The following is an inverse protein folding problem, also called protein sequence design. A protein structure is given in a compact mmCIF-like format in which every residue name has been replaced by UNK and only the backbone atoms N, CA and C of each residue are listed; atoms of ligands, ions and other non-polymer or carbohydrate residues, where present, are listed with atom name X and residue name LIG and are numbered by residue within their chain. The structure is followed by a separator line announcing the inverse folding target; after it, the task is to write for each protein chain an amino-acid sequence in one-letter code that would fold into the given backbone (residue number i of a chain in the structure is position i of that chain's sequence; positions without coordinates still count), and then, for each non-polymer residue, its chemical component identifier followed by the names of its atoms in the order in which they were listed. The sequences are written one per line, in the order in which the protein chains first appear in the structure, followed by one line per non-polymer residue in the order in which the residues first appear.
data_IF_875531927581
#
_entry.id   IF_875531927581
#
_cell.length_a   1.000
_cell.length_b   1.000
_cell.length_c   1.000
_cell.angle_alpha   90.00
_cell.angle_beta   90.00
_cell.angle_gamma   90.00
#
_symmetry.space_group_name_H-M   'P 1'
#
loop_
_entity.id
_entity.type
_entity.pdbx_description
1 polymer ?
#
# COMPACT_ATOMS: atom_id res chain seq x y z
N UNK A 1 -16.45 17.47 6.19
CA UNK A 1 -15.60 16.76 6.32
C UNK A 1 -15.46 16.07 7.24
N UNK A 2 -14.95 14.16 7.55
CA UNK A 2 -14.64 13.35 8.36
C UNK A 2 -14.60 14.02 9.39
N UNK A 3 -15.33 13.65 10.82
CA UNK A 3 -14.68 13.98 12.23
C UNK A 3 -13.49 13.48 13.01
N UNK A 4 -13.06 13.62 13.44
CA UNK A 4 -11.67 13.10 14.21
C UNK A 4 -12.36 11.60 14.96
N UNK A 5 -12.12 10.82 14.98
CA UNK A 5 -13.01 9.71 16.01
C UNK A 5 -13.83 8.88 14.86
N UNK A 6 -14.71 9.13 13.66
CA UNK A 6 -15.30 8.58 12.74
C UNK A 6 -15.28 6.94 12.42
N UNK A 7 -15.96 6.24 13.23
CA UNK A 7 -16.06 4.71 12.31
C UNK A 7 -16.66 4.72 11.24
N UNK A 8 -15.73 4.46 10.01
CA UNK A 8 -16.49 4.04 8.80
C UNK A 8 -17.10 2.21 8.61
N UNK A 9 -17.85 1.98 8.26
CA UNK A 9 -18.68 0.59 8.44
C UNK A 9 -17.58 0.17 7.29
N UNK A 10 -16.99 -1.02 7.39
CA UNK A 10 -16.72 -1.84 6.44
C UNK A 10 -17.68 -2.80 5.78
N UNK A 11 -17.88 -3.01 4.64
CA UNK A 11 -18.92 -4.61 4.35
C UNK A 11 -17.52 -5.20 2.98
N UNK A 12 -18.12 -6.48 3.72
CA UNK A 12 -17.01 -7.16 3.01
C UNK A 12 -17.79 -7.30 1.69
N UNK A 13 -17.12 -8.23 0.86
CA UNK A 13 -17.65 -8.24 -0.96
C UNK A 13 -18.61 -9.24 -1.28
N UNK A 14 -18.61 -10.35 -0.37
CA UNK A 14 -20.07 -11.16 -0.38
C UNK A 14 -21.38 -10.56 0.33
N UNK A 15 -21.08 -9.45 1.25
CA UNK A 15 -22.25 -9.04 1.76
C UNK A 15 -22.97 -7.68 0.48
N UNK A 16 -22.08 -7.08 -0.30
CA UNK A 16 -21.97 -5.98 -1.17
C UNK A 16 -23.01 -6.74 -2.44
N UNK A 17 -22.26 -7.87 -2.51
CA UNK A 17 -22.76 -9.17 -3.73
C UNK A 17 -24.36 -9.14 -3.30
N UNK A 18 -24.72 -9.74 -2.08
CA UNK A 18 -26.34 -10.27 -1.41
C UNK A 18 -26.64 -9.16 -1.67
N UNK A 19 -26.53 -8.04 -0.75
CA UNK A 19 -27.45 -6.15 -0.95
C UNK A 19 -27.66 -5.83 -2.49
N UNK A 20 -26.41 -6.24 -3.63
CA UNK A 20 -26.74 -6.06 -4.93
C UNK A 20 -28.16 -6.95 -5.57
N UNK A 21 -27.72 -8.00 -5.62
CA UNK A 21 -28.94 -9.60 -5.78
C UNK A 21 -30.53 -8.63 -4.67
N UNK A 22 -30.36 -8.30 -3.93
CA UNK A 22 -31.18 -8.64 -3.44
C UNK A 22 -32.27 -7.15 -3.82
N UNK A 23 -31.34 -5.96 -4.32
CA UNK A 23 -32.41 -5.46 -4.94
C UNK A 23 -32.62 -5.20 -6.60
N UNK A 24 -31.60 -6.10 -7.32
CA UNK A 24 -32.50 -6.89 -8.40
C UNK A 24 -33.19 -7.22 -8.84
N UNK A 25 -33.38 -8.31 -7.55
CA UNK A 25 -34.53 -9.33 -7.49
C UNK A 25 -35.86 -8.83 -6.97
N UNK A 26 -35.83 -7.95 -6.28
CA UNK A 26 -36.64 -7.06 -5.54
C UNK A 26 -37.71 -5.47 -6.47
N UNK A 27 -39.00 -5.73 -6.05
CA UNK A 27 -39.33 -4.32 -6.64
C UNK A 27 -38.67 -2.78 -5.80
N UNK A 28 -38.23 -3.24 -4.56
CA UNK A 28 -37.88 -2.26 -3.42
C UNK A 28 -37.16 -0.95 -3.91
N UNK A 29 -36.96 -0.14 -3.29
CA UNK A 29 -36.19 0.97 -3.64
C UNK A 29 -34.97 0.92 -2.93
N UNK A 30 -34.21 1.43 -3.50
CA UNK A 30 -32.77 1.69 -2.73
C UNK A 30 -32.60 1.98 -1.13
N UNK A 31 -33.55 3.04 -0.84
CA UNK A 31 -33.66 3.20 0.45
C UNK A 31 -33.97 2.22 1.64
N UNK A 32 -35.48 1.19 0.99
CA UNK A 32 -35.62 0.26 1.94
C UNK A 32 -34.55 -0.82 1.77
N UNK A 33 -34.05 -1.49 1.08
CA UNK A 33 -33.20 -2.40 0.69
C UNK A 33 -31.79 -2.13 1.72
N UNK A 34 -31.67 -0.58 1.65
CA UNK A 34 -30.18 -0.35 2.48
C UNK A 34 -30.70 -0.63 3.85
N UNK A 35 -32.15 0.17 4.64
CA UNK A 35 -32.34 0.26 6.11
C UNK A 35 -32.70 -1.86 6.26
N UNK A 36 -33.47 -2.02 5.39
CA UNK A 36 -33.18 -3.80 5.72
C UNK A 36 -32.14 -4.51 5.94
N UNK A 37 -31.17 -3.87 5.13
CA UNK A 37 -29.63 -4.99 5.19
C UNK A 37 -28.49 -4.35 6.05
N UNK A 38 -29.11 -2.86 6.95
CA UNK A 38 -28.39 -1.99 7.68
C UNK A 38 -27.07 -1.54 6.85
N UNK A 39 -27.06 -0.67 5.88
CA UNK A 39 -26.48 -0.37 5.19
C UNK A 39 -26.58 1.69 5.02
N UNK A 40 -25.34 1.93 6.01
CA UNK A 40 -25.45 3.22 6.29
C UNK A 40 -25.81 4.35 5.21
N UNK A 41 -25.88 3.68 3.94
CA UNK A 41 -26.83 5.31 3.00
C UNK A 41 -27.02 4.23 1.76
N UNK A 42 -28.57 4.31 1.66
CA UNK A 42 -28.78 3.78 0.45
C UNK A 42 -27.85 4.55 -1.18
N UNK A 43 -27.00 5.48 -0.72
CA UNK A 43 -26.10 6.24 -1.73
C UNK A 43 -24.95 5.31 -1.97
N UNK A 44 -24.69 4.44 -1.02
CA UNK A 44 -23.23 2.98 -0.97
C UNK A 44 -23.83 1.79 -1.79
N UNK A 45 -25.30 2.21 -1.48
CA UNK A 45 -25.76 0.68 -2.40
C UNK A 45 -26.24 0.84 -3.83
N UNK A 46 -26.55 2.21 -4.17
CA UNK A 46 -26.57 3.00 -5.42
C UNK A 46 -25.22 2.42 -6.41
N UNK A 47 -24.33 2.71 -5.69
CA UNK A 47 -22.88 2.89 -6.26
C UNK A 47 -22.64 1.42 -6.40
N UNK A 48 -22.42 0.50 -5.58
CA UNK A 48 -22.02 -0.67 -5.32
C UNK A 48 -22.98 -1.18 -6.90
N UNK A 49 -24.42 -1.17 -6.90
CA UNK A 49 -25.00 -1.78 -8.01
C UNK A 49 -24.72 -0.81 -9.45
N UNK A 50 -24.03 0.17 -9.57
CA UNK A 50 -23.57 0.94 -10.73
C UNK A 50 -22.41 0.18 -11.24
N UNK A 51 -21.06 -0.19 -9.96
CA UNK A 51 -20.32 -0.70 -10.40
C UNK A 51 -20.37 -2.51 -10.71
N UNK A 52 -21.43 -2.85 -10.19
CA UNK A 52 -21.60 -4.33 -10.67
C UNK A 52 -22.17 -4.63 -12.02
N UNK A 53 -23.00 -3.41 -12.21
CA UNK A 53 -23.17 -3.50 -13.61
C UNK A 53 -22.46 -3.40 -15.10
N UNK A 54 -21.32 -2.73 -14.55
CA UNK A 54 -20.24 -2.29 -15.25
C UNK A 54 -19.58 -3.40 -15.42
N UNK A 55 -19.38 -4.23 -14.77
CA UNK A 55 -18.16 -5.13 -14.01
C UNK A 55 -16.82 -4.87 -13.33
N UNK A 56 -17.17 -3.81 -12.40
CA UNK A 56 -16.24 -3.33 -11.77
C UNK A 56 -15.71 -3.43 -10.62
N UNK A 57 -14.67 -3.57 -9.54
CA UNK A 57 -14.41 -4.28 -8.56
C UNK A 57 -15.05 -3.43 -7.53
N UNK A 58 -15.92 -3.61 -6.21
CA UNK A 58 -15.92 -2.61 -5.63
C UNK A 58 -14.60 -1.80 -4.52
N UNK A 59 -13.80 -2.67 -4.02
CA UNK A 59 -12.64 -1.74 -3.71
C UNK A 59 -11.47 -1.54 -5.06
N UNK A 60 -11.11 -0.29 -5.09
CA UNK A 60 -10.05 -0.35 -6.06
C UNK A 60 -8.77 0.12 -5.56
N UNK A 61 -8.62 0.39 -3.87
CA UNK A 61 -7.92 0.89 -2.92
C UNK A 61 -6.72 -0.81 -3.26
N UNK A 62 -7.64 -2.08 -2.92
CA UNK A 62 -6.50 -3.67 -2.59
C UNK A 62 -5.32 -2.77 -3.62
N UNK A 63 -5.09 -2.43 -4.71
CA UNK A 63 -3.88 -2.72 -5.73
C UNK A 63 -3.05 -1.35 -6.18
N UNK A 64 -3.48 -0.41 -5.41
CA UNK A 64 -2.30 0.46 -5.69
C UNK A 64 -1.58 0.58 -4.23
N UNK A 65 -0.50 0.33 -4.62
CA UNK A 65 0.72 0.61 -4.21
C UNK A 65 0.38 1.66 -3.58
N UNK A 66 0.59 1.78 -1.87
CA UNK A 66 0.88 3.60 -1.38
C UNK A 66 2.20 4.07 -2.08
N UNK A 67 1.62 5.64 -2.44
CA UNK A 67 2.47 6.03 -3.35
C UNK A 67 3.90 6.72 -1.93
N UNK A 68 3.17 6.61 -1.01
CA UNK A 68 4.56 6.98 0.28
C UNK A 68 5.28 5.63 0.32
N UNK A 69 4.40 4.33 0.29
CA UNK A 69 5.84 3.63 0.28
C UNK A 69 6.59 3.36 -0.55
N UNK A 70 7.62 4.50 -0.06
CA UNK A 70 9.11 4.32 -1.22
C UNK A 70 9.73 2.97 -1.35
N UNK A 71 10.60 2.59 -2.56
CA UNK A 71 10.80 1.06 -3.00
C UNK A 71 11.85 0.97 -2.13
N UNK A 72 11.46 -0.84 -1.08
CA UNK A 72 12.05 -1.30 -0.50
C UNK A 72 13.68 -1.10 -0.73
N UNK A 73 14.27 -0.77 0.61
CA UNK A 73 15.69 -0.05 0.47
C UNK A 73 16.99 -0.93 -0.03
N UNK A 74 16.48 -2.55 -0.10
CA UNK A 74 17.10 -3.54 -0.63
C UNK A 74 16.90 -4.26 -1.94
N UNK A 75 15.94 -3.62 -2.68
CA UNK A 75 15.70 -4.25 -3.84
C UNK A 75 15.90 -3.71 -5.17
N UNK A 76 17.56 -3.46 -5.30
CA UNK A 76 18.24 -2.83 -6.26
C UNK A 76 17.40 -3.63 -8.10
N UNK A 77 17.08 -2.25 -8.58
CA UNK A 77 16.99 -3.15 -10.20
C UNK A 77 18.18 -3.47 -11.26
N UNK A 78 19.19 -3.08 -10.92
CA UNK A 78 20.52 -3.23 -11.14
C UNK A 78 21.70 -3.03 -10.81
N UNK A 79 22.78 -4.15 -11.15
CA UNK A 79 23.89 -4.04 -9.99
C UNK A 79 24.60 -2.55 -10.39
N UNK A 80 25.20 -2.17 -11.43
CA UNK A 80 25.05 -0.56 -11.45
C UNK A 80 24.69 0.24 -10.09
N UNK A 81 23.53 0.35 -9.71
CA UNK A 81 22.47 0.67 -8.96
C UNK A 81 22.83 0.40 -6.95
N UNK A 82 23.12 -1.14 -7.21
CA UNK A 82 23.79 -1.54 -5.68
C UNK A 82 24.99 -0.90 -5.85
N UNK A 83 26.32 -1.01 -6.65
CA UNK A 83 27.46 -0.72 -6.34
C UNK A 83 27.23 0.89 -5.87
N UNK A 84 26.62 1.69 -6.47
CA UNK A 84 26.64 3.23 -6.59
C UNK A 84 25.75 3.34 -4.46
N UNK A 85 24.66 2.44 -4.56
CA UNK A 85 24.11 2.33 -2.75
C UNK A 85 25.22 1.82 -2.02
N UNK A 86 25.96 1.31 -2.39
CA UNK A 86 27.15 0.25 -1.57
C UNK A 86 28.50 1.62 -1.20
N UNK A 87 28.31 2.17 -2.22
CA UNK A 87 29.87 2.95 -1.99
C UNK A 87 29.05 4.53 -1.63
N UNK A 88 28.28 4.65 -1.62
CA UNK A 88 27.62 5.67 -0.52
C UNK A 88 27.09 5.61 0.25
N UNK A 89 27.13 4.34 1.07
CA UNK A 89 27.40 3.96 2.51
C UNK A 89 28.40 3.56 2.91
N UNK A 90 29.61 3.10 1.70
CA UNK A 90 30.85 3.29 2.53
C UNK A 90 31.38 5.03 2.96
N UNK A 91 30.76 5.31 1.32
CA UNK A 91 31.17 6.85 2.14
C UNK A 91 30.62 7.66 3.72
N UNK A 92 29.30 7.53 3.35
CA UNK A 92 29.06 8.01 4.26
C UNK A 92 29.28 6.95 6.02
N UNK A 93 29.86 6.33 6.38
CA UNK A 93 30.55 5.68 7.33
C UNK A 93 31.90 6.03 7.54
N UNK A 94 32.70 6.23 6.03
CA UNK A 94 34.32 6.47 6.59
C UNK A 94 33.85 8.49 6.91
N UNK A 95 32.93 9.01 6.24
CA UNK A 95 32.78 10.21 6.97
C UNK A 95 32.70 10.69 8.20
N UNK A 96 31.82 9.45 8.99
CA UNK A 96 31.34 9.36 10.29
C UNK A 96 32.25 8.71 10.93
N UNK A 97 33.23 8.04 10.76
CA UNK A 97 33.86 7.61 11.51
C UNK A 97 35.61 7.71 11.27
N UNK A 98 35.85 8.85 10.85
CA UNK A 98 37.58 8.81 10.25
C UNK A 98 38.40 8.41 11.25
N UNK A 99 38.79 7.90 11.99
CA UNK A 99 39.22 7.51 13.06
C UNK A 99 39.16 6.18 13.15
N UNK A 100 38.74 5.20 12.04
CA UNK A 100 38.50 3.75 12.36
C UNK A 100 39.36 3.37 11.08
N UNK A 101 39.86 4.41 10.09
CA UNK A 101 40.26 4.06 8.80
C UNK A 101 41.92 4.08 8.76
N UNK A 102 42.40 4.89 9.94
CA UNK A 102 43.59 5.23 9.90
C UNK A 102 44.75 4.05 10.25
N UNK A 103 43.96 2.96 11.23
CA UNK A 103 44.43 1.78 11.77
C UNK A 103 44.98 1.09 10.34
N UNK A 104 44.13 0.83 9.47
CA UNK A 104 44.39 -0.22 8.89
C UNK A 104 45.77 -0.01 7.63
N UNK A 105 46.22 0.88 7.25
CA UNK A 105 47.25 1.40 6.13
C UNK A 105 48.87 0.90 6.68
N UNK A 106 49.06 0.47 8.27
CA UNK A 106 50.13 0.64 9.37
C UNK A 106 50.90 -1.33 8.75
N UNK A 107 50.16 -2.46 8.22
CA UNK A 107 50.28 -3.74 8.44
C UNK A 107 50.27 -4.42 7.22
N UNK A 108 50.90 -3.82 6.37
CA UNK A 108 51.75 -4.87 5.34
C UNK A 108 52.69 -4.48 4.64
N UNK A 109 53.77 -4.60 5.46
CA UNK A 109 55.50 -4.54 4.84
C UNK A 109 55.51 -6.10 4.37
N UNK A 110 55.21 -6.14 3.25
CA UNK A 110 55.80 -7.56 2.89
C UNK A 110 57.14 -7.62 2.43
N UNK A 111 57.65 -8.40 2.89
CA UNK A 111 59.21 -8.51 2.89
C UNK A 111 59.37 -9.50 1.73
N UNK A 112 60.10 -9.51 0.95
CA UNK A 112 60.48 -10.35 -0.05
C UNK A 112 61.64 -10.15 -0.83
N UNK A 113 62.62 -10.93 -0.90
CA UNK A 113 64.11 -10.98 -0.65
C UNK A 113 65.18 -10.28 -1.31
#
# INVERSE_FOLDING_TARGET
MAKKGQVFQSYSEEFKVEAIQTYLKGVESYKVVAERLGIASCTQLKVWVKKYRIGEPFDTRKGTTNPLKGRPRTTFASIEEERDYLKAQVDYLKKRYPNLLTERSSGYKTNTP
#
